data_IF_485888764153
#
_entry.id   IF_485888764153
#
_cell.length_a   1.000
_cell.length_b   1.000
_cell.length_c   1.000
_cell.angle_alpha   90.00
_cell.angle_beta   90.00
_cell.angle_gamma   90.00
#
_symmetry.space_group_name_H-M   'P 1'
#
loop_
_entity.id
_entity.type
_entity.pdbx_description
1 polymer ?
#
# COMPACT_ATOMS: atom_id res chain seq x y z
N UNK A 1 0.76 -18.53 -8.70
CA UNK A 1 0.08 -19.17 -7.79
C UNK A 1 0.79 -19.00 -6.43
N UNK A 2 0.48 -18.89 -5.30
CA UNK A 2 0.84 -18.57 -4.15
C UNK A 2 0.50 -19.64 -2.72
N UNK A 3 1.45 -19.67 -1.95
CA UNK A 3 1.69 -21.06 -1.05
C UNK A 3 1.68 -20.12 0.48
N UNK A 4 0.04 -20.89 1.14
CA UNK A 4 0.16 -20.12 2.40
C UNK A 4 0.29 -21.10 3.31
N UNK A 5 0.21 -21.27 4.83
CA UNK A 5 0.70 -21.82 5.89
C UNK A 5 -0.32 -22.90 5.65
N UNK A 6 -0.08 -24.42 5.75
CA UNK A 6 -1.47 -25.39 5.81
C UNK A 6 -1.17 -25.83 7.48
N UNK A 7 -2.60 -25.73 7.96
CA UNK A 7 -2.60 -26.62 9.02
C UNK A 7 -1.97 -27.53 9.69
N UNK A 8 -2.05 -28.19 8.33
CA UNK A 8 -1.23 -29.94 8.41
C UNK A 8 0.11 -29.84 8.19
N UNK A 9 1.04 -28.82 8.51
CA UNK A 9 1.81 -28.52 8.30
C UNK A 9 2.51 -28.54 6.73
N UNK A 10 1.58 -28.91 5.88
CA UNK A 10 2.17 -28.92 4.44
C UNK A 10 1.44 -27.65 4.13
N UNK A 11 2.32 -26.57 3.16
CA UNK A 11 1.94 -25.43 2.35
C UNK A 11 0.78 -25.62 1.43
N UNK A 12 -0.33 -24.94 1.01
CA UNK A 12 -1.39 -25.09 0.79
C UNK A 12 -1.14 -24.24 -0.50
N UNK A 13 -1.10 -24.53 -1.99
CA UNK A 13 -1.07 -24.15 -2.95
C UNK A 13 -2.85 -23.66 -3.90
N UNK A 14 -2.58 -22.10 -3.67
CA UNK A 14 -3.76 -21.10 -3.68
C UNK A 14 -3.49 -20.89 -5.53
N UNK A 15 -4.34 -21.34 -6.15
CA UNK A 15 -4.49 -20.54 -7.74
C UNK A 15 -5.46 -19.42 -7.86
N UNK A 16 -5.08 -18.83 -8.22
CA UNK A 16 -5.53 -17.68 -8.65
C UNK A 16 -5.90 -17.63 -10.03
N UNK A 17 -7.11 -17.58 -11.09
CA UNK A 17 -7.04 -17.02 -12.48
C UNK A 17 -6.88 -15.82 -12.74
N UNK A 18 -6.88 -14.98 -13.50
CA UNK A 18 -6.40 -13.75 -14.45
C UNK A 18 -7.74 -13.35 -14.19
N UNK A 19 -8.75 -13.85 -14.65
CA UNK A 19 -9.96 -13.41 -14.41
C UNK A 19 -10.75 -12.62 -12.77
N UNK A 20 -10.25 -13.72 -11.87
CA UNK A 20 -10.36 -13.18 -10.58
C UNK A 20 -9.42 -11.81 -10.31
N UNK A 21 -8.43 -12.15 -10.42
CA UNK A 21 -7.11 -11.09 -10.34
C UNK A 21 -7.97 -9.33 -10.85
N UNK A 22 -8.19 -9.46 -12.20
CA UNK A 22 -8.71 -9.03 -12.77
C UNK A 22 -9.84 -8.11 -12.05
N UNK A 23 -10.77 -8.98 -11.50
CA UNK A 23 -12.19 -8.50 -10.96
C UNK A 23 -12.04 -8.15 -9.91
N UNK A 24 -11.07 -8.18 -8.69
CA UNK A 24 -10.67 -7.60 -7.73
C UNK A 24 -9.97 -6.41 -7.90
N UNK A 25 -8.61 -6.11 -8.87
CA UNK A 25 -8.30 -4.79 -9.48
C UNK A 25 -9.19 -4.06 -10.10
N UNK A 26 -10.53 -4.23 -10.46
CA UNK A 26 -11.60 -3.35 -11.04
C UNK A 26 -12.12 -2.95 -9.75
N UNK A 27 -12.19 -3.78 -8.54
CA UNK A 27 -12.98 -3.45 -7.66
C UNK A 27 -12.63 -2.22 -6.48
N UNK A 28 -10.99 -3.12 -6.73
CA UNK A 28 -10.33 -1.68 -5.89
C UNK A 28 -9.87 -0.16 -6.12
N UNK A 29 -10.26 -0.24 -7.52
CA UNK A 29 -9.64 0.43 -8.75
C UNK A 29 -11.23 1.92 -8.33
N UNK A 30 -12.36 1.12 -8.23
CA UNK A 30 -13.45 1.76 -8.11
C UNK A 30 -13.98 2.60 -6.74
N UNK A 31 -13.22 1.67 -5.45
CA UNK A 31 -13.32 2.08 -4.02
C UNK A 31 -12.28 3.08 -3.86
N UNK A 32 -11.14 3.00 -4.94
CA UNK A 32 -9.90 3.86 -4.51
C UNK A 32 -9.50 4.00 -5.93
N UNK A 33 -10.02 5.48 -6.36
CA UNK A 33 -9.11 5.92 -7.79
C UNK A 33 -8.20 5.59 -8.09
N UNK A 34 -7.25 5.06 -9.14
CA UNK A 34 -6.14 5.56 -9.32
C UNK A 34 -5.46 5.66 -10.75
N UNK A 35 -4.89 7.27 -10.95
CA UNK A 35 -4.23 7.57 -12.26
C UNK A 35 -2.93 7.55 -12.47
N UNK A 36 -2.78 7.42 -13.56
CA UNK A 36 -0.85 7.35 -14.17
C UNK A 36 0.09 8.37 -13.45
N UNK A 37 -0.56 8.99 -12.88
CA UNK A 37 0.43 10.33 -12.18
C UNK A 37 0.61 9.86 -10.53
N UNK A 38 0.05 8.25 -11.00
CA UNK A 38 0.06 8.05 -8.87
C UNK A 38 1.22 7.48 -9.21
N UNK A 39 2.08 6.81 -7.68
CA UNK A 39 3.07 6.19 -7.40
C UNK A 39 2.73 5.27 -6.40
N UNK A 40 2.63 4.39 -6.56
CA UNK A 40 1.62 3.16 -5.14
C UNK A 40 3.66 2.30 -5.07
N UNK A 41 3.35 2.67 -3.53
CA UNK A 41 4.37 2.86 -2.88
C UNK A 41 4.06 0.71 -2.63
N UNK A 42 4.95 -0.07 -2.61
CA UNK A 42 5.10 -1.74 -2.53
C UNK A 42 6.31 -1.81 -1.68
N UNK A 43 5.78 -2.60 -0.77
CA UNK A 43 6.96 -3.56 0.07
C UNK A 43 6.53 -4.79 0.20
N UNK A 44 5.38 -5.41 -0.43
CA UNK A 44 5.22 -6.56 -0.05
C UNK A 44 5.73 -7.65 -0.68
N UNK A 45 6.09 -8.53 -0.28
CA UNK A 45 6.85 -9.35 -0.47
C UNK A 45 5.94 -10.17 -2.16
N UNK A 46 6.93 -10.58 -3.38
CA UNK A 46 6.08 -11.10 -4.26
C UNK A 46 5.30 -12.54 -4.56
N UNK A 47 5.68 -12.70 -3.23
CA UNK A 47 5.59 -14.88 -2.54
C UNK A 47 4.47 -14.22 -2.12
N UNK A 48 3.70 -12.86 -1.69
CA UNK A 48 2.43 -12.68 -0.94
C UNK A 48 1.71 -12.06 -2.14
N UNK A 49 0.10 -12.34 -1.79
CA UNK A 49 -1.03 -12.08 -2.82
C UNK A 49 -1.34 -10.43 -2.77
N UNK A 50 -0.86 -9.73 -1.35
CA UNK A 50 -0.64 -8.20 -1.35
C UNK A 50 -0.32 -7.49 -2.44
N UNK A 51 0.96 -8.10 -2.56
CA UNK A 51 1.81 -7.97 -3.61
C UNK A 51 1.00 -7.56 -5.11
N UNK A 52 0.33 -8.41 -5.56
CA UNK A 52 -0.22 -8.20 -6.81
C UNK A 52 -1.41 -7.29 -6.68
N UNK A 53 -2.23 -6.55 -5.71
CA UNK A 53 -2.93 -5.66 -5.41
C UNK A 53 -2.00 -4.33 -5.86
N UNK A 54 -1.29 -4.20 -5.48
CA UNK A 54 0.31 -2.72 -6.06
C UNK A 54 0.46 -2.94 -6.95
N UNK A 55 0.91 -4.10 -7.54
CA UNK A 55 1.30 -4.51 -9.06
C UNK A 55 0.28 -3.77 -9.83
N UNK A 56 -0.64 -4.83 -9.88
CA UNK A 56 -2.63 -4.69 -10.35
C UNK A 56 -3.01 -3.31 -10.70
N UNK A 57 -2.91 -2.32 -9.60
CA UNK A 57 -3.61 -1.26 -9.54
C UNK A 57 -2.74 -0.50 -10.59
N UNK A 58 -1.38 -0.95 -10.17
CA UNK A 58 -0.53 0.53 -10.65
C UNK A 58 -0.17 -0.06 -12.42
N UNK A 59 -0.12 -1.08 -13.10
CA UNK A 59 -0.42 -1.78 -14.09
C UNK A 59 -1.84 -1.22 -15.17
N UNK A 60 -2.83 -1.34 -14.32
CA UNK A 60 -4.14 -1.05 -14.75
C UNK A 60 -4.44 0.31 -14.76
N UNK A 61 -3.72 1.44 -14.18
CA UNK A 61 -3.84 3.02 -14.12
C UNK A 61 -2.89 3.45 -15.00
N UNK A 62 -2.04 2.62 -15.50
CA UNK A 62 -0.43 3.32 -15.99
C UNK A 62 0.21 4.26 -15.15
N UNK A 63 0.23 3.64 -13.65
CA UNK A 63 0.54 4.61 -12.67
C UNK A 63 2.22 4.00 -12.45
N UNK A 64 2.83 4.38 -11.57
CA UNK A 64 4.32 4.17 -11.23
C UNK A 64 4.40 3.28 -9.96
N UNK A 65 5.07 2.16 -10.01
CA UNK A 65 5.48 1.21 -9.00
C UNK A 65 6.70 1.90 -7.93
N UNK A 66 6.25 2.02 -6.48
CA UNK A 66 7.85 2.67 -5.67
C UNK A 66 8.17 1.28 -5.20
N UNK A 67 9.26 0.21 -5.49
CA UNK A 67 9.48 -0.61 -4.25
C UNK A 67 10.43 -0.40 -2.91
N UNK A 68 9.94 -0.26 -1.90
CA UNK A 68 10.88 -0.02 -0.41
C UNK A 68 11.18 -1.32 -0.12
N UNK A 69 13.14 -1.07 -0.02
CA UNK A 69 13.77 -2.02 0.62
C UNK A 69 13.00 -2.35 2.15
N UNK A 70 12.97 -3.85 2.25
CA UNK A 70 12.29 -4.52 3.38
C UNK A 70 12.73 -4.07 4.66
N UNK A 71 14.46 -3.90 4.62
CA UNK A 71 15.10 -3.24 6.05
C UNK A 71 14.61 -1.81 6.44
N UNK A 72 13.83 -1.11 5.40
CA UNK A 72 13.60 0.06 5.56
C UNK A 72 11.83 -0.04 6.71
N UNK A 73 10.87 -0.71 6.84
CA UNK A 73 10.44 -1.69 7.68
C UNK A 73 10.50 -1.63 8.89
N UNK A 74 11.83 -1.53 9.32
CA UNK A 74 12.12 -1.77 10.89
C UNK A 74 12.68 -0.82 11.36
N UNK A 75 12.93 0.37 10.33
CA UNK A 75 13.31 2.17 10.92
C UNK A 75 12.27 2.41 10.54
N UNK A 76 11.22 3.18 11.31
CA UNK A 76 10.07 4.29 10.44
C UNK A 76 9.98 5.53 10.29
N UNK A 77 11.14 5.93 10.74
CA UNK A 77 11.29 7.50 10.30
C UNK A 77 12.26 7.28 8.84
N UNK A 78 13.11 6.38 8.52
CA UNK A 78 13.81 6.31 7.47
C UNK A 78 13.20 5.54 6.48
N UNK A 79 11.76 4.87 6.79
CA UNK A 79 10.54 4.64 5.78
C UNK A 79 9.66 5.67 5.34
N UNK A 80 9.54 6.62 6.15
CA UNK A 80 8.67 7.47 6.06
C UNK A 80 8.89 8.42 4.93
N UNK A 81 10.70 9.02 5.62
CA UNK A 81 11.71 9.96 4.67
C UNK A 81 12.30 9.27 3.23
N UNK A 82 11.68 7.46 3.19
CA UNK A 82 11.90 7.02 2.00
C UNK A 82 10.71 7.18 0.89
N UNK A 83 9.57 7.25 1.22
CA UNK A 83 8.02 7.66 1.08
C UNK A 83 8.21 8.49 0.39
N UNK A 84 8.59 9.77 1.02
CA UNK A 84 8.67 10.96 1.35
C UNK A 84 9.79 11.80 -0.27
N UNK A 85 10.65 11.11 -0.53
CA UNK A 85 11.76 11.02 -1.46
C UNK A 85 11.41 10.64 -2.87
N UNK A 86 10.83 9.50 -2.81
CA UNK A 86 9.71 8.98 -4.25
C UNK A 86 8.52 9.35 -4.18
N UNK A 87 8.21 10.59 -3.47
CA UNK A 87 7.53 11.07 -3.62
C UNK A 87 5.54 10.10 -4.06
N UNK A 88 5.78 9.05 -2.96
CA UNK A 88 4.80 8.00 -2.95
C UNK A 88 3.45 8.94 -2.37
N UNK A 89 2.61 8.12 -3.63
CA UNK A 89 1.18 8.98 -3.31
C UNK A 89 0.03 8.01 -2.95
N UNK A 90 0.39 6.70 -3.28
CA UNK A 90 -0.56 5.44 -2.50
C UNK A 90 0.55 4.66 -1.44
N UNK A 91 0.17 4.18 -0.24
CA UNK A 91 0.82 3.42 0.31
C UNK A 91 -0.54 2.39 1.33
N UNK A 92 -0.70 0.89 1.20
CA UNK A 92 -1.11 0.10 1.88
C UNK A 92 -0.26 -0.65 2.32
N UNK A 93 -0.91 -1.30 3.54
CA UNK A 93 0.01 -2.40 4.09
C UNK A 93 -0.92 -2.80 5.50
N UNK A 94 -0.27 -4.07 6.05
CA UNK A 94 -0.84 -4.54 6.71
C UNK A 94 -0.50 -3.92 8.16
N UNK A 95 -1.76 -4.07 9.31
CA UNK A 95 -1.71 -3.77 10.23
C UNK A 95 -0.54 -3.31 11.21
N UNK A 96 0.17 -4.24 11.27
CA UNK A 96 1.84 -4.46 11.75
C UNK A 96 2.71 -3.26 11.88
N UNK A 97 2.69 -2.70 11.01
CA UNK A 97 3.24 -2.12 9.85
C UNK A 97 3.63 -0.63 10.70
N UNK A 98 1.82 -0.13 10.94
CA UNK A 98 1.56 1.30 11.16
C UNK A 98 1.81 1.57 13.16
N UNK A 99 1.24 0.58 13.75
CA UNK A 99 1.35 1.28 15.10
C UNK A 99 3.50 1.83 15.78
N UNK A 100 4.63 0.91 14.74
CA UNK A 100 5.86 1.81 14.95
C UNK A 100 5.96 3.25 14.52
N UNK A 101 5.44 2.94 12.99
CA UNK A 101 5.56 4.24 12.01
C UNK A 101 4.70 5.26 12.89
N UNK A 102 3.57 5.18 13.29
CA UNK A 102 2.48 5.84 14.17
C UNK A 102 3.73 6.09 15.34
N UNK A 103 4.07 5.89 16.22
CA UNK A 103 4.62 5.89 17.47
C UNK A 103 5.92 6.59 17.06
N UNK A 104 6.82 6.53 16.19
CA UNK A 104 8.21 6.99 16.07
C UNK A 104 7.99 8.08 14.50
N UNK A 105 6.95 8.14 13.92
CA UNK A 105 7.14 9.06 12.99
C UNK A 105 5.97 9.57 12.27
N UNK A 106 4.99 9.89 13.10
CA UNK A 106 3.35 10.21 12.89
C UNK A 106 4.20 11.89 12.25
N UNK A 107 5.08 12.87 12.83
CA UNK A 107 4.68 14.10 12.31
C UNK A 107 5.91 14.11 10.71
N UNK A 108 6.36 13.34 10.43
CA UNK A 108 7.28 12.98 9.09
C UNK A 108 5.83 12.13 8.15
N UNK A 109 5.08 11.55 8.77
CA UNK A 109 4.38 11.05 8.27
C UNK A 109 2.70 12.09 7.73
N UNK A 110 2.65 12.70 8.83
CA UNK A 110 1.73 14.27 8.37
C UNK A 110 2.12 14.88 7.43
N UNK A 111 3.31 15.16 7.41
CA UNK A 111 4.04 15.84 6.58
C UNK A 111 4.09 15.68 5.17
N UNK A 112 3.73 14.33 4.66
CA UNK A 112 3.86 13.66 3.75
C UNK A 112 2.04 14.21 3.01
N UNK A 113 2.28 15.03 2.51
CA UNK A 113 0.51 15.90 1.85
C UNK A 113 0.38 14.83 0.54
N UNK A 114 1.10 14.42 -0.28
CA UNK A 114 0.54 13.67 -0.99
C UNK A 114 0.35 12.16 -1.12
N UNK A 115 0.76 11.62 0.52
CA UNK A 115 0.50 10.15 0.28
C UNK A 115 -0.83 10.02 1.04
N UNK A 116 -1.53 9.30 0.24
CA UNK A 116 -2.95 8.57 0.44
C UNK A 116 -2.70 7.16 1.00
N UNK A 117 -3.37 6.73 1.90
CA UNK A 117 -3.59 5.50 2.26
C UNK A 117 -4.63 4.30 2.90
N UNK A 118 -4.91 3.25 2.11
CA UNK A 118 -5.70 2.65 3.40
C UNK A 118 -5.32 1.10 3.82
N UNK A 119 -5.82 1.69 4.71
CA UNK A 119 -5.23 0.68 6.43
C UNK A 119 -6.81 0.16 6.32
N UNK A 120 -6.87 -1.32 6.66
CA UNK A 120 -7.36 -1.93 7.12
C UNK A 120 -8.11 -1.75 8.62
N UNK A 121 -7.52 -0.97 9.26
CA UNK A 121 -7.09 -1.09 11.03
C UNK A 121 -8.30 -0.09 11.21
N UNK A 122 -8.93 -0.36 11.70
CA UNK A 122 -9.55 0.28 12.87
C UNK A 122 -9.52 1.24 14.00
N UNK A 123 -8.42 2.19 13.59
CA UNK A 123 -7.58 2.80 14.39
C UNK A 123 -8.09 4.07 14.57
N UNK A 124 -8.81 4.92 15.25
CA UNK A 124 -9.06 6.16 15.60
C UNK A 124 -8.14 7.42 14.82
N UNK A 125 -6.89 7.44 15.35
CA UNK A 125 -5.79 8.07 14.54
C UNK A 125 -5.51 8.07 13.05
N UNK A 126 -5.67 6.57 12.33
CA UNK A 126 -6.07 6.54 11.01
C UNK A 126 -7.23 6.93 10.27
N UNK A 127 -8.22 7.03 11.35
CA UNK A 127 -9.30 7.22 10.66
C UNK A 127 -9.35 8.75 10.19
N UNK A 128 -8.44 9.57 10.81
CA UNK A 128 -8.48 10.69 10.63
C UNK A 128 -7.24 11.33 8.92
N UNK A 129 -6.57 9.91 9.13
CA UNK A 129 -5.55 10.12 7.93
C UNK A 129 -6.15 9.86 6.82
N UNK A 130 -7.11 8.43 6.69
CA UNK A 130 -7.70 8.05 5.46
C UNK A 130 -8.82 9.15 5.32
N UNK A 131 -9.46 10.16 5.66
CA UNK A 131 -10.03 11.10 5.61
C UNK A 131 -9.31 12.55 5.03
N UNK A 132 -8.30 12.55 5.21
CA UNK A 132 -7.99 13.81 5.19
C UNK A 132 -7.08 13.82 3.36
N UNK A 133 -7.35 12.62 2.80
CA UNK A 133 -6.72 12.74 1.05
C UNK A 133 -7.86 12.76 0.21
N UNK A 134 -9.15 12.76 0.98
CA UNK A 134 -10.26 13.21 -0.41
C UNK A 134 -10.73 14.26 -1.09
N UNK A 135 -9.79 15.34 -0.65
CA UNK A 135 -9.63 16.58 -1.59
C UNK A 135 -9.29 16.64 -2.80
N UNK A 136 -10.25 16.74 -4.23
CA UNK A 136 -9.67 16.74 -5.15
C UNK A 136 -8.66 17.68 -5.57
N UNK A 137 -7.60 17.24 -6.54
CA UNK A 137 -7.20 18.78 -6.98
C UNK A 137 -6.20 19.36 -6.64
N UNK A 138 -4.87 18.99 -6.05
CA UNK A 138 -3.54 19.83 -6.25
C UNK A 138 -2.37 18.88 -6.62
N UNK A 139 -2.35 18.49 -7.70
CA UNK A 139 -1.13 18.21 -8.17
C UNK A 139 -0.20 18.14 -7.53
N UNK A 140 0.65 17.26 -7.03
CA UNK A 140 2.18 17.22 -6.83
C UNK A 140 3.16 17.69 -7.57
N UNK A 141 3.40 19.46 -8.22
CA UNK A 141 4.73 19.42 -8.83
C UNK A 141 6.12 19.03 -8.37
#
# INVERSE_FOLDING_TARGET
MIFTSGTTGRPKGIMMTHRAALAFFRGMAWQAPVSSQDRIVSFAPLNFDFSLLDLGWAAGAGATVVQVPRMLLRHPRRFVGYLARQRGTWVSGVPSIWPPVLRHAADALRACTCLRGCCSVASPILSLWCMRCGGHGRGCG
#
